data_IF_408603948846
#
_entry.id   IF_408603948846
#
_cell.length_a   1.000
_cell.length_b   1.000
_cell.length_c   1.000
_cell.angle_alpha   90.00
_cell.angle_beta   90.00
_cell.angle_gamma   90.00
#
_symmetry.space_group_name_H-M   'P 1'
#
loop_
_entity.id
_entity.type
_entity.pdbx_description
1 polymer ?
#
# COMPACT_ATOMS: atom_id res chain seq x y z
N UNK A 1 -4.80 -37.35 -29.25
CA UNK A 1 -5.25 -36.37 -28.96
C UNK A 1 -4.34 -35.22 -28.68
N UNK A 2 -3.88 -34.09 -28.94
CA UNK A 2 -3.01 -33.66 -28.29
C UNK A 2 -2.70 -33.12 -27.33
N UNK A 3 -1.05 -32.82 -27.00
CA UNK A 3 -0.76 -31.82 -25.58
C UNK A 3 -1.68 -30.90 -24.90
N UNK A 4 -1.23 -31.15 -23.71
CA UNK A 4 -1.70 -29.37 -22.79
C UNK A 4 -1.42 -29.72 -20.92
N UNK A 5 0.01 -29.80 -20.33
CA UNK A 5 0.52 -28.78 -19.83
C UNK A 5 -0.15 -28.69 -18.48
N UNK A 6 0.65 -29.15 -17.38
CA UNK A 6 0.17 -28.87 -15.95
C UNK A 6 1.78 -28.18 -15.19
N UNK A 7 1.54 -27.15 -15.14
CA UNK A 7 2.59 -26.18 -14.74
C UNK A 7 2.61 -26.63 -13.19
N UNK A 8 3.81 -27.45 -12.77
CA UNK A 8 4.31 -28.01 -11.34
C UNK A 8 5.18 -26.79 -10.90
N UNK A 9 4.89 -26.40 -9.70
CA UNK A 9 6.37 -25.39 -9.51
C UNK A 9 7.11 -26.08 -9.66
N UNK A 10 8.26 -25.46 -10.14
CA UNK A 10 9.81 -25.91 -10.09
C UNK A 10 10.72 -25.48 -8.89
N UNK A 11 11.62 -26.56 -7.88
CA UNK A 11 12.59 -26.71 -7.33
C UNK A 11 13.61 -27.22 -8.65
N UNK A 12 14.46 -25.98 -8.43
CA UNK A 12 16.03 -26.33 -8.79
C UNK A 12 16.85 -25.28 -8.58
N UNK A 13 17.55 -26.24 -7.88
CA UNK A 13 19.07 -26.03 -7.45
C UNK A 13 19.90 -25.16 -8.33
N UNK A 14 20.50 -24.11 -8.03
CA UNK A 14 21.94 -24.17 -8.40
C UNK A 14 22.40 -23.35 -7.68
N UNK A 15 23.80 -23.48 -7.58
CA UNK A 15 24.64 -23.44 -6.03
C UNK A 15 25.54 -22.19 -5.77
N UNK A 16 25.12 -22.01 -4.74
CA UNK A 16 26.46 -20.81 -4.12
C UNK A 16 26.38 -20.77 -2.49
N UNK A 17 26.70 -21.76 -2.14
CA UNK A 17 27.55 -21.55 -0.58
C UNK A 17 27.95 -20.17 -0.37
N UNK A 18 27.06 -20.27 1.34
CA UNK A 18 28.16 -19.02 1.73
C UNK A 18 27.70 -19.40 3.39
N UNK A 19 28.99 -20.06 4.33
CA UNK A 19 28.88 -20.74 5.60
C UNK A 19 28.24 -19.29 6.69
N UNK A 20 27.97 -19.78 7.69
CA UNK A 20 27.23 -19.37 8.73
C UNK A 20 28.45 -18.62 9.80
N UNK A 21 28.09 -17.25 9.89
CA UNK A 21 28.68 -16.94 11.38
C UNK A 21 27.38 -16.07 12.66
N UNK A 22 27.18 -16.89 13.56
CA UNK A 22 26.50 -16.29 14.17
C UNK A 22 27.47 -16.00 15.30
N UNK A 23 27.76 -14.20 15.66
CA UNK A 23 28.37 -14.00 16.74
C UNK A 23 28.09 -13.74 18.33
N UNK A 24 28.43 -14.38 19.15
CA UNK A 24 28.23 -13.69 20.52
C UNK A 24 29.21 -12.85 21.02
N UNK A 25 28.73 -11.66 22.12
CA UNK A 25 29.35 -11.23 22.74
C UNK A 25 30.35 -9.88 21.67
N UNK A 26 30.36 -8.99 22.52
CA UNK A 26 31.50 -7.55 21.96
C UNK A 26 30.99 -6.42 21.78
N UNK A 27 31.53 -5.77 23.21
CA UNK A 27 31.00 -4.12 23.34
C UNK A 27 32.73 -3.53 22.62
N UNK A 28 32.12 -2.51 22.04
CA UNK A 28 33.25 -1.14 21.96
C UNK A 28 32.03 0.12 21.25
N UNK A 29 32.36 1.38 21.29
CA UNK A 29 32.00 2.55 20.75
C UNK A 29 32.78 3.09 19.36
N UNK A 30 32.10 3.40 18.81
CA UNK A 30 32.05 3.70 17.13
C UNK A 30 31.43 4.74 16.62
N UNK A 31 31.31 6.26 17.14
CA UNK A 31 30.46 7.18 16.39
C UNK A 31 30.72 7.22 14.85
N UNK A 32 29.96 7.15 14.05
CA UNK A 32 29.81 7.28 12.30
C UNK A 32 28.54 8.59 11.96
N UNK A 33 29.03 9.88 12.08
CA UNK A 33 28.26 11.15 11.32
C UNK A 33 27.28 10.14 10.34
N UNK A 34 26.06 10.72 10.25
CA UNK A 34 24.85 10.34 9.84
C UNK A 34 25.58 11.34 8.00
N UNK A 35 26.01 11.16 7.24
CA UNK A 35 26.47 12.62 6.39
C UNK A 35 25.11 12.54 5.68
N UNK A 36 23.92 13.50 5.92
CA UNK A 36 23.17 14.19 5.24
C UNK A 36 23.55 14.55 3.70
N UNK A 37 23.03 13.39 2.58
CA UNK A 37 23.24 13.66 1.45
C UNK A 37 22.61 15.06 1.13
N UNK A 38 23.29 15.90 0.28
CA UNK A 38 22.73 17.31 -0.31
C UNK A 38 21.66 16.67 -1.28
N UNK A 39 20.30 17.09 -0.47
CA UNK A 39 18.66 17.49 -1.43
C UNK A 39 19.32 17.97 -2.51
N UNK A 40 19.38 17.33 -3.81
CA UNK A 40 19.14 17.80 -4.66
C UNK A 40 17.55 18.39 -5.36
N UNK A 41 17.61 19.35 -5.21
CA UNK A 41 16.05 20.34 -5.43
C UNK A 41 16.03 20.30 -6.58
N UNK A 42 14.37 19.47 -7.13
CA UNK A 42 14.32 19.14 -8.71
C UNK A 42 13.26 20.23 -8.67
N UNK A 43 14.07 21.46 -9.46
CA UNK A 43 13.19 22.19 -10.37
C UNK A 43 12.83 21.52 -11.08
N UNK A 44 11.77 21.15 -10.75
CA UNK A 44 10.90 20.51 -12.09
C UNK A 44 9.19 21.10 -11.65
N UNK A 45 8.31 21.80 -12.56
CA UNK A 45 7.46 22.59 -12.37
C UNK A 45 6.37 21.57 -11.36
N UNK A 46 6.02 22.49 -10.39
CA UNK A 46 5.55 21.12 -9.28
C UNK A 46 4.23 20.97 -9.58
N UNK A 47 4.13 19.95 -10.47
CA UNK A 47 2.64 19.34 -10.49
C UNK A 47 2.27 19.06 -9.21
N UNK A 48 1.24 20.06 -8.74
CA UNK A 48 0.87 19.80 -7.24
C UNK A 48 -0.23 18.56 -7.54
N UNK A 49 0.48 17.42 -6.36
CA UNK A 49 0.07 16.23 -6.18
C UNK A 49 -1.39 16.17 -5.66
N UNK A 50 -2.86 16.20 -6.24
CA UNK A 50 -3.62 16.16 -5.82
C UNK A 50 -3.73 14.84 -4.56
N UNK A 51 -4.03 15.08 -3.41
CA UNK A 51 -4.37 14.29 -2.29
C UNK A 51 -5.22 13.28 -2.33
N UNK A 52 -5.10 12.12 -2.30
CA UNK A 52 -5.99 11.52 -2.28
C UNK A 52 -7.74 11.22 -1.31
N UNK A 53 -8.65 11.56 -2.05
CA UNK A 53 -9.71 12.68 -1.54
C UNK A 53 -10.47 11.23 -0.31
N UNK A 54 -9.80 10.39 -0.10
CA UNK A 54 -10.60 9.17 0.90
C UNK A 54 -9.54 9.16 2.58
N UNK A 55 -7.87 9.46 1.78
CA UNK A 55 -7.46 9.14 3.17
C UNK A 55 -5.93 10.15 3.27
N UNK A 56 -6.03 11.36 2.07
CA UNK A 56 -5.13 12.32 2.59
C UNK A 56 -3.83 12.08 1.94
N UNK A 57 -3.35 10.78 1.57
CA UNK A 57 -2.07 10.09 1.35
C UNK A 57 -2.13 10.73 -0.06
N UNK A 58 -0.73 10.07 -0.42
CA UNK A 58 -0.07 10.92 -1.97
C UNK A 58 -0.99 9.93 -2.99
N UNK A 59 -1.43 10.83 -3.78
CA UNK A 59 -2.72 9.85 -4.69
C UNK A 59 -1.05 8.95 -6.11
N UNK A 60 -1.89 8.65 -6.64
CA UNK A 60 -1.53 7.83 -8.27
C UNK A 60 -2.19 7.75 -9.05
N UNK A 61 -3.36 8.69 -9.06
CA UNK A 61 -4.44 9.41 -10.12
C UNK A 61 -5.77 9.26 -9.90
N UNK A 62 -6.51 8.75 -11.00
CA UNK A 62 -7.83 8.29 -10.92
C UNK A 62 -8.43 7.23 -10.89
N UNK A 63 -8.80 6.46 -9.71
CA UNK A 63 -9.15 4.58 -9.31
C UNK A 63 -10.61 4.74 -9.41
N UNK A 64 -10.86 4.42 -10.13
CA UNK A 64 -13.15 4.01 -9.68
C UNK A 64 -13.61 5.08 -9.55
N UNK A 65 -13.15 6.46 -10.34
CA UNK A 65 -14.23 7.73 -10.86
C UNK A 65 -13.65 8.56 -9.88
N UNK A 66 -12.58 8.46 -8.72
CA UNK A 66 -11.87 8.85 -7.92
C UNK A 66 -10.21 8.86 -7.77
N UNK A 67 -10.01 10.58 -7.55
CA UNK A 67 -8.71 10.49 -7.17
C UNK A 67 -8.52 9.89 -5.78
N UNK A 68 -7.14 8.78 -5.69
CA UNK A 68 -7.15 8.08 -4.88
C UNK A 68 -5.50 7.63 -4.88
N UNK A 69 -5.68 6.87 -3.55
CA UNK A 69 -3.71 6.17 -3.32
C UNK A 69 -3.65 4.92 -3.51
N UNK A 70 -2.83 4.39 -3.75
CA UNK A 70 -2.96 2.74 -4.34
C UNK A 70 -3.78 1.90 -2.78
N UNK A 71 -3.11 2.51 -1.67
CA UNK A 71 -3.68 1.69 -0.51
C UNK A 71 -5.38 1.30 -0.74
N UNK A 72 -5.70 2.63 -1.09
CA UNK A 72 -6.98 2.74 -1.33
C UNK A 72 -7.81 2.69 -2.76
N UNK A 73 -7.54 2.33 -3.82
CA UNK A 73 -7.66 1.78 -4.49
C UNK A 73 -7.81 -0.14 -4.57
N UNK A 74 -6.84 -0.97 -3.87
CA UNK A 74 -6.77 -1.66 -3.07
C UNK A 74 -7.73 -2.80 -2.59
N UNK A 75 -8.02 -1.37 -1.56
CA UNK A 75 -9.20 -1.46 -0.79
C UNK A 75 -10.01 -1.51 -1.03
N UNK A 76 -10.64 -0.63 -2.00
CA UNK A 76 -11.64 -0.81 -2.48
C UNK A 76 -12.77 -2.13 -3.48
N UNK A 77 -11.30 -2.11 -4.50
CA UNK A 77 -11.29 -3.24 -5.27
C UNK A 77 -11.64 -4.61 -3.87
N UNK A 78 -10.84 -4.93 -3.24
CA UNK A 78 -11.27 -6.37 -2.06
C UNK A 78 -12.66 -6.29 -1.72
N UNK A 79 -13.22 -4.87 -1.41
CA UNK A 79 -14.51 -4.89 -0.51
C UNK A 79 -15.73 -4.62 -1.67
N UNK A 80 -15.46 -4.61 -3.22
CA UNK A 80 -16.31 -4.93 -3.98
C UNK A 80 -16.22 -6.43 -4.37
N UNK A 81 -15.16 -7.44 -4.33
CA UNK A 81 -15.59 -8.75 -4.98
C UNK A 81 -16.12 -9.80 -4.06
N UNK A 82 -15.86 -9.47 -2.79
CA UNK A 82 -16.76 -10.32 -2.21
C UNK A 82 -17.29 -9.63 -0.84
N UNK A 83 -19.14 -10.06 -0.93
CA UNK A 83 -20.16 -9.88 0.28
C UNK A 83 -19.03 -9.77 1.89
N UNK A 84 -18.63 -8.55 1.79
CA UNK A 84 -17.83 -8.09 3.13
C UNK A 84 -19.00 -7.48 4.14
N UNK A 85 -19.22 -7.73 5.27
CA UNK A 85 -19.97 -7.07 6.18
C UNK A 85 -19.16 -6.45 6.97
N UNK A 86 -18.56 -5.26 6.78
CA UNK A 86 -17.46 -4.58 7.72
C UNK A 86 -18.54 -4.06 8.78
N UNK A 87 -18.04 -3.71 9.94
CA UNK A 87 -18.88 -3.11 11.02
C UNK A 87 -17.75 -2.08 11.31
N UNK A 88 -18.62 -1.29 12.45
CA UNK A 88 -17.83 0.08 12.61
C UNK A 88 -17.55 -0.25 14.12
N UNK A 89 -16.57 0.15 14.75
CA UNK A 89 -16.19 -0.72 16.17
C UNK A 89 -16.47 0.94 16.83
N UNK A 90 -17.62 1.93 16.65
CA UNK A 90 -17.32 2.74 17.53
C UNK A 90 -19.06 3.40 16.34
N UNK A 91 -19.07 4.43 16.58
CA UNK A 91 -20.76 5.50 16.23
C UNK A 91 -20.76 5.76 14.85
N UNK A 92 -19.81 4.90 13.73
CA UNK A 92 -19.86 4.79 12.14
C UNK A 92 -19.45 6.33 11.59
N UNK A 93 -18.47 7.49 12.19
CA UNK A 93 -18.15 8.50 12.73
C UNK A 93 -16.60 8.44 12.44
N UNK A 94 -15.44 7.07 12.19
CA UNK A 94 -14.53 7.24 12.15
C UNK A 94 -13.88 8.36 11.28
N UNK A 95 -12.83 8.81 11.53
CA UNK A 95 -11.89 9.91 11.03
C UNK A 95 -10.86 8.81 9.99
N UNK A 96 -11.08 8.99 8.51
CA UNK A 96 -9.95 8.47 7.85
C UNK A 96 -9.14 9.31 7.33
N UNK A 97 -8.04 9.14 7.67
CA UNK A 97 -6.61 9.78 7.06
C UNK A 97 -5.98 8.84 6.85
N UNK A 98 -4.31 9.02 6.57
CA UNK A 98 -3.17 8.32 6.07
C UNK A 98 -2.90 7.60 6.89
N UNK A 99 -3.40 8.02 8.64
CA UNK A 99 -2.41 6.83 9.92
C UNK A 99 -3.28 6.06 10.17
N UNK A 100 -4.52 6.48 10.10
CA UNK A 100 -6.17 5.84 10.82
C UNK A 100 -7.03 5.22 10.21
N UNK A 101 -6.42 5.22 8.58
CA UNK A 101 -7.54 4.68 7.13
C UNK A 101 -7.17 2.79 7.88
N UNK A 102 -6.59 2.26 8.22
CA UNK A 102 -7.10 0.56 8.59
C UNK A 102 -7.52 0.64 9.99
N UNK A 103 -8.31 1.47 10.65
CA UNK A 103 -8.54 1.19 12.12
C UNK A 103 -10.38 0.82 11.70
N UNK A 104 -11.00 1.24 11.03
CA UNK A 104 -12.18 1.17 10.42
C UNK A 104 -12.82 0.78 9.27
N UNK A 105 -12.70 -0.35 8.41
CA UNK A 105 -13.36 -0.98 7.38
C UNK A 105 -14.38 -0.07 6.69
N UNK A 106 -15.17 -0.41 8.12
CA UNK A 106 -17.01 0.34 7.33
C UNK A 106 -16.51 1.91 7.44
N UNK A 107 -15.63 2.87 7.95
CA UNK A 107 -16.01 3.90 7.78
C UNK A 107 -15.30 4.37 6.70
N UNK A 108 -13.88 3.35 6.42
CA UNK A 108 -13.26 4.03 4.76
C UNK A 108 -14.17 3.48 3.81
N UNK A 109 -14.70 2.19 3.61
CA UNK A 109 -15.66 1.71 2.60
C UNK A 109 -16.84 2.70 2.59
N UNK A 110 -17.16 3.08 3.44
CA UNK A 110 -18.49 4.07 3.69
C UNK A 110 -17.91 5.48 2.86
N UNK A 111 -16.65 6.30 3.63
CA UNK A 111 -15.82 7.66 2.94
C UNK A 111 -15.70 7.07 1.72
N UNK A 112 -15.09 6.16 0.93
CA UNK A 112 -15.09 5.82 -0.88
C UNK A 112 -16.28 5.88 -1.69
N UNK A 113 -17.82 5.16 -1.20
CA UNK A 113 -18.83 4.96 -1.72
C UNK A 113 -19.38 6.66 -1.64
N UNK A 114 -19.57 7.12 -0.57
CA UNK A 114 -19.63 8.85 -0.49
C UNK A 114 -19.45 9.31 -0.97
N UNK A 115 -17.57 9.31 -1.46
CA UNK A 115 -17.14 10.17 -2.32
C UNK A 115 -17.37 9.60 -4.69
N UNK A 116 -18.16 8.85 -4.59
CA UNK A 116 -18.37 8.23 -5.52
C UNK A 116 -17.67 7.25 -6.18
N UNK A 117 -17.32 6.68 -5.55
CA UNK A 117 -15.94 5.32 -5.87
C UNK A 117 -17.00 4.25 -6.15
N UNK A 118 -16.89 3.97 -7.87
CA UNK A 118 -17.99 2.78 -8.18
C UNK A 118 -17.06 1.95 -9.50
N UNK A 119 -17.43 0.59 -9.47
CA UNK A 119 -17.07 -0.45 -10.56
C UNK A 119 -17.19 0.37 -11.86
N UNK A 120 -17.74 1.20 -12.14
CA UNK A 120 -18.20 1.64 -13.74
C UNK A 120 -17.72 2.77 -13.76
N UNK A 121 -16.69 3.25 -12.97
CA UNK A 121 -15.87 4.01 -13.18
C UNK A 121 -16.01 5.73 -14.32
N UNK A 122 -17.89 6.27 -14.24
CA UNK A 122 -17.91 7.30 -14.58
C UNK A 122 -16.84 8.67 -13.52
#
# INVERSE_FOLDING_TARGET
MEDGRRCRWGTRQTERTHCLSVDIRGRHAGGRQLKATPQMMDTSPQIEIIPCKVCGDKSSGVHYGVITCEGCKGFFRRSQSSVVNYQCPRNKQCVVDRVNRNRCQYCRLQKCLKLGMSRDGK
#
